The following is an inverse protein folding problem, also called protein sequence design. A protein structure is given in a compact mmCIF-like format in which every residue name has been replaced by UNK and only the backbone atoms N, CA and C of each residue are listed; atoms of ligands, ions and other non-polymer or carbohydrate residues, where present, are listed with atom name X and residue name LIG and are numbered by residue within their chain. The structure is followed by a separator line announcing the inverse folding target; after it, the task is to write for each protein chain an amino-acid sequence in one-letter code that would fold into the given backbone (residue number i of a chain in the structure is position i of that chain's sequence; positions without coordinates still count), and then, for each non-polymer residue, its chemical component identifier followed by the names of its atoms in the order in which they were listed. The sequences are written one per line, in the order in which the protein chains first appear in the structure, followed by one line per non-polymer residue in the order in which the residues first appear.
data_IF_385383803643
#
_entry.id   IF_385383803643
#
_cell.length_a   1.000
_cell.length_b   1.000
_cell.length_c   1.000
_cell.angle_alpha   90.00
_cell.angle_beta   90.00
_cell.angle_gamma   90.00
#
_symmetry.space_group_name_H-M   'P 1'
#
loop_
_entity.id
_entity.type
_entity.pdbx_description
1 polymer ?
#
# COMPACT_ATOMS: atom_id res chain seq x y z
N UNK A 1 2.92 -33.31 -28.12
CA UNK A 1 1.77 -33.40 -26.30
C UNK A 1 2.47 -31.55 -26.00
N UNK A 2 2.09 -30.92 -26.53
CA UNK A 2 2.16 -29.54 -25.64
C UNK A 2 1.89 -29.12 -24.49
N UNK A 3 2.78 -29.42 -23.29
CA UNK A 3 2.36 -28.84 -22.05
C UNK A 3 2.53 -27.22 -22.07
N UNK A 4 1.31 -26.69 -22.40
CA UNK A 4 0.94 -25.10 -21.67
C UNK A 4 0.42 -25.15 -20.63
N UNK A 5 1.65 -24.94 -19.39
CA UNK A 5 1.31 -24.22 -18.29
C UNK A 5 0.76 -23.01 -18.52
N UNK A 6 -0.94 -23.29 -18.14
CA UNK A 6 -1.41 -21.47 -18.03
C UNK A 6 -0.78 -21.01 -16.79
N UNK A 7 -0.25 -19.64 -17.49
CA UNK A 7 0.12 -18.70 -16.38
C UNK A 7 -1.14 -17.98 -15.75
N UNK A 8 -1.24 -18.70 -14.48
CA UNK A 8 -2.66 -17.98 -13.75
C UNK A 8 -2.19 -16.39 -13.93
N UNK A 9 -3.01 -15.72 -14.06
CA UNK A 9 -2.92 -14.31 -13.84
C UNK A 9 -2.53 -13.76 -12.39
N UNK A 10 -1.55 -13.66 -11.50
CA UNK A 10 -1.29 -13.37 -9.95
C UNK A 10 -2.64 -12.03 -9.68
N UNK A 11 -3.68 -11.41 -10.47
CA UNK A 11 -4.49 -10.70 -9.68
C UNK A 11 -5.28 -11.71 -9.78
N UNK A 12 -6.09 -12.53 -10.32
CA UNK A 12 -6.53 -13.47 -10.08
C UNK A 12 -6.93 -14.57 -8.75
N UNK A 13 -5.31 -14.88 -8.29
CA UNK A 13 -5.05 -15.52 -7.39
C UNK A 13 -5.03 -14.20 -5.88
N UNK A 14 -4.88 -13.49 -6.17
CA UNK A 14 -4.66 -12.37 -5.14
C UNK A 14 -6.64 -11.68 -5.05
N UNK A 15 -7.12 -11.78 -5.63
CA UNK A 15 -8.80 -11.88 -5.36
C UNK A 15 -9.34 -12.69 -5.20
N UNK A 16 -9.03 -14.03 -5.16
CA UNK A 16 -9.40 -15.33 -4.46
C UNK A 16 -9.09 -15.94 -3.25
N UNK A 17 -7.30 -15.60 -3.01
CA UNK A 17 -7.38 -16.11 -1.90
C UNK A 17 -6.18 -15.12 -1.12
N UNK A 18 -6.57 -13.82 -1.54
CA UNK A 18 -6.12 -12.64 -0.79
C UNK A 18 -4.36 -12.48 -0.82
N UNK A 19 -3.70 -11.43 -0.25
CA UNK A 19 -2.29 -11.28 -0.76
C UNK A 19 -1.70 -11.90 0.45
N UNK A 20 -0.37 -12.22 -0.40
CA UNK A 20 0.55 -13.13 1.05
C UNK A 20 1.34 -12.20 2.05
N UNK A 21 1.13 -12.66 2.97
CA UNK A 21 1.48 -11.70 4.33
C UNK A 21 3.12 -12.40 4.97
N UNK A 22 3.71 -11.96 3.81
CA UNK A 22 4.95 -12.29 4.38
C UNK A 22 6.03 -11.87 5.77
N UNK A 23 5.40 -10.54 6.15
CA UNK A 23 5.63 -10.20 7.41
C UNK A 23 4.74 -10.55 8.50
N UNK A 24 3.80 -11.60 8.39
CA UNK A 24 3.32 -12.60 8.91
C UNK A 24 3.94 -13.60 9.33
N UNK A 25 3.78 -14.28 8.19
CA UNK A 25 3.98 -16.00 8.04
C UNK A 25 5.69 -15.86 8.29
N UNK A 26 6.42 -15.18 8.03
CA UNK A 26 8.51 -15.10 8.21
C UNK A 26 8.35 -13.74 8.42
N UNK A 27 8.45 -13.52 9.46
CA UNK A 27 8.83 -11.89 10.03
C UNK A 27 10.30 -12.10 10.21
N UNK A 28 10.82 -12.70 10.34
CA UNK A 28 12.30 -12.87 9.85
C UNK A 28 13.20 -12.85 8.31
N UNK A 29 12.50 -13.00 7.52
CA UNK A 29 12.91 -12.98 6.35
C UNK A 29 13.36 -11.36 5.36
N UNK A 30 14.56 -11.78 4.95
CA UNK A 30 14.81 -10.70 4.13
C UNK A 30 13.77 -9.65 3.09
N UNK A 31 12.91 -10.15 2.82
CA UNK A 31 11.80 -9.34 1.95
C UNK A 31 11.21 -8.92 3.57
N UNK A 32 10.70 -9.30 4.61
CA UNK A 32 9.86 -8.54 5.97
C UNK A 32 10.52 -7.22 6.09
N UNK A 33 12.14 -7.54 5.89
CA UNK A 33 13.54 -6.20 6.81
C UNK A 33 13.11 -5.71 5.37
N UNK A 34 12.72 -5.56 4.00
CA UNK A 34 12.68 -4.58 2.97
C UNK A 34 11.68 -4.19 2.73
N UNK A 35 10.37 -4.65 3.43
CA UNK A 35 9.05 -4.07 3.86
C UNK A 35 9.31 -2.53 5.20
N UNK A 36 10.19 -3.30 6.14
CA UNK A 36 10.77 -2.32 7.85
C UNK A 36 11.66 -1.31 6.95
N UNK A 37 12.41 -1.46 5.81
CA UNK A 37 13.17 -0.19 5.22
C UNK A 37 11.99 0.84 4.52
N UNK A 38 11.32 0.34 4.12
CA UNK A 38 10.35 0.80 3.53
C UNK A 38 9.86 1.67 4.11
N UNK A 39 9.11 1.15 5.37
CA UNK A 39 8.15 2.10 6.53
C UNK A 39 8.52 2.50 6.98
N UNK A 40 10.44 2.94 7.13
CA UNK A 40 10.97 4.03 7.52
C UNK A 40 11.64 5.17 7.15
N UNK A 41 11.54 4.47 5.29
CA UNK A 41 12.13 5.78 4.43
C UNK A 41 10.67 6.52 4.29
N UNK A 42 9.28 5.76 4.22
CA UNK A 42 8.43 6.69 4.94
C UNK A 42 8.42 7.51 5.45
N UNK A 43 8.17 6.92 6.70
CA UNK A 43 8.57 7.72 8.17
C UNK A 43 9.24 9.08 8.21
N UNK A 44 10.41 8.63 7.75
CA UNK A 44 11.68 9.83 7.51
C UNK A 44 11.05 11.05 6.60
N UNK A 45 10.22 10.72 5.71
CA UNK A 45 9.60 11.99 5.07
C UNK A 45 8.47 12.71 5.97
N UNK A 46 8.43 12.21 6.61
CA UNK A 46 6.55 13.16 7.09
C UNK A 46 7.43 13.68 8.98
N UNK A 47 9.14 13.93 8.75
CA UNK A 47 9.29 14.35 10.10
C UNK A 47 9.11 15.87 10.19
N UNK A 48 8.87 16.85 8.86
CA UNK A 48 8.06 18.06 9.07
C UNK A 48 6.69 18.05 9.32
N UNK A 49 6.04 17.07 8.46
CA UNK A 49 4.62 17.16 8.25
C UNK A 49 4.45 15.36 8.68
N UNK A 50 4.12 15.44 9.61
CA UNK A 50 3.39 13.99 9.76
C UNK A 50 2.73 13.46 9.13
N UNK A 51 2.92 12.25 8.20
CA UNK A 51 2.32 11.45 6.88
C UNK A 51 1.56 10.76 7.76
N UNK A 52 -0.14 10.84 7.65
CA UNK A 52 -1.33 10.00 8.39
C UNK A 52 -1.71 8.89 7.64
N UNK A 53 -2.15 9.45 6.48
CA UNK A 53 -2.94 9.44 5.46
C UNK A 53 -2.23 8.74 4.06
N UNK A 54 -2.35 7.17 3.31
CA UNK A 54 -1.26 6.64 2.63
C UNK A 54 -2.16 6.43 1.32
N UNK A 55 -2.00 6.53 0.19
CA UNK A 55 -2.40 5.72 -0.62
C UNK A 55 -1.33 4.96 -1.41
N UNK A 56 -1.81 2.91 -1.72
CA UNK A 56 -0.17 2.73 -2.53
C UNK A 56 -1.38 2.38 -3.73
N UNK A 57 -0.84 2.57 -4.91
CA UNK A 57 -1.11 2.71 -6.25
C UNK A 57 -0.16 2.03 -7.38
N UNK A 58 -1.22 1.51 -8.24
CA UNK A 58 0.55 1.60 -9.08
C UNK A 58 -0.25 1.38 -10.66
N UNK A 59 0.90 1.36 -11.87
CA UNK A 59 0.23 1.56 -13.06
C UNK A 59 -1.09 0.95 -13.70
N UNK A 60 -0.71 -0.63 -13.26
CA UNK A 60 -1.26 -1.35 -14.10
C UNK A 60 -1.85 -2.52 -13.21
N UNK A 61 -2.52 -3.11 -13.37
CA UNK A 61 -3.49 -4.59 -12.31
C UNK A 61 -1.82 -5.17 -12.23
N UNK A 62 -2.18 -6.43 -11.44
CA UNK A 62 -0.89 -7.35 -11.26
C UNK A 62 0.27 -6.89 -11.07
N UNK A 63 0.55 -5.62 -10.30
CA UNK A 63 1.96 -5.16 -10.38
C UNK A 63 2.26 -5.06 -8.49
N UNK A 64 0.97 -5.69 -7.89
CA UNK A 64 1.36 -6.09 -6.23
C UNK A 64 1.41 -5.25 -5.35
N UNK A 65 0.77 -3.80 -5.90
CA UNK A 65 0.16 -3.04 -4.87
C UNK A 65 -0.61 -3.31 -3.70
N UNK A 66 -1.77 -4.88 -3.34
CA UNK A 66 -2.32 -5.38 -2.11
C UNK A 66 -1.52 -5.65 -1.99
N UNK A 67 -0.30 -6.66 -2.16
CA UNK A 67 0.77 -7.27 -1.77
C UNK A 67 1.57 -6.41 -0.86
N UNK A 68 1.70 -4.76 -1.11
CA UNK A 68 3.12 -4.31 -0.64
C UNK A 68 2.31 -3.31 0.53
N UNK A 69 0.69 -2.85 0.37
CA UNK A 69 0.64 -1.77 0.98
C UNK A 69 -0.20 -3.01 1.95
N UNK A 70 -0.65 -4.47 2.27
CA UNK A 70 -1.18 -5.14 3.25
C UNK A 70 -0.12 -5.13 4.16
N UNK A 71 1.33 -5.53 3.75
CA UNK A 71 2.60 -5.73 4.55
C UNK A 71 2.55 -4.86 5.03
N UNK A 72 3.00 -3.46 4.44
CA UNK A 72 3.06 -2.33 4.78
C UNK A 72 2.47 -2.29 5.98
N UNK A 73 1.21 -2.07 6.17
CA UNK A 73 -0.09 -2.15 6.93
C UNK A 73 0.83 -3.31 8.43
N UNK A 74 1.20 -4.19 7.89
CA UNK A 74 1.87 -5.03 9.65
C UNK A 74 2.79 -4.24 10.01
N UNK A 75 3.60 -4.32 8.86
CA UNK A 75 4.86 -3.36 9.78
C UNK A 75 4.83 -2.18 10.28
N UNK A 76 3.84 -1.57 10.21
CA UNK A 76 3.42 -0.48 11.38
C UNK A 76 2.98 -0.99 12.50
N UNK A 77 2.04 -1.91 11.95
CA UNK A 77 1.22 -2.30 13.49
C UNK A 77 2.61 -3.06 14.44
N UNK A 78 3.40 -3.92 13.77
CA UNK A 78 4.39 -4.09 14.46
C UNK A 78 5.28 -3.12 15.09
N UNK A 79 5.00 -2.31 14.65
CA UNK A 79 6.16 -0.93 15.28
C UNK A 79 5.06 0.13 16.39
N UNK A 80 4.12 -0.72 16.91
CA UNK A 80 3.16 -0.37 17.94
C UNK A 80 2.28 0.97 17.54
N UNK A 81 2.23 1.10 16.42
CA UNK A 81 1.13 2.22 15.40
C UNK A 81 -0.06 1.37 14.87
N UNK A 82 -1.38 2.28 15.85
CA UNK A 82 -2.50 2.32 15.16
C UNK A 82 -2.95 2.50 13.72
N UNK A 83 -2.81 1.24 13.02
CA UNK A 83 -2.99 1.24 11.63
C UNK A 83 -4.23 1.20 11.40
N UNK A 84 -5.11 1.78 10.46
CA UNK A 84 -6.37 1.49 9.86
C UNK A 84 -5.75 1.08 8.08
N UNK A 85 -6.14 0.11 7.88
CA UNK A 85 -6.54 -0.23 6.07
C UNK A 85 -7.48 -0.41 5.87
N UNK A 86 -7.60 0.57 5.02
CA UNK A 86 -8.90 0.96 4.04
C UNK A 86 -8.61 -0.17 2.19
N UNK A 87 -10.42 -0.72 2.00
CA UNK A 87 -10.19 -1.17 0.73
C UNK A 87 -11.16 -0.39 0.60
N UNK A 88 -10.07 0.57 -0.65
CA UNK A 88 -10.90 1.95 -1.53
C UNK A 88 -10.65 1.13 -2.71
N UNK A 89 -10.31 -0.39 -3.52
CA UNK A 89 -10.69 -0.64 -4.40
C UNK A 89 -11.43 -1.20 -4.88
N UNK A 90 -12.75 -0.05 -4.51
CA UNK A 90 -14.42 -0.53 -4.45
C UNK A 90 -15.00 -1.52 -6.16
N UNK A 91 -13.84 -1.57 -7.33
CA UNK A 91 -14.28 -2.86 -8.36
C UNK A 91 -13.41 -3.72 -7.77
N UNK A 92 -12.57 -4.02 -7.45
CA UNK A 92 -11.57 -5.52 -7.53
C UNK A 92 -11.07 -5.36 -6.10
N UNK A 93 -11.86 -5.42 -4.86
CA UNK A 93 -11.52 -5.45 -3.53
C UNK A 93 -10.79 -6.73 -3.07
N UNK A 94 -10.00 -6.63 -2.01
CA UNK A 94 -8.99 -7.85 -1.86
C UNK A 94 -8.30 -7.88 -0.58
N UNK A 95 -9.47 -6.77 0.77
CA UNK A 95 -8.90 -6.93 1.96
C UNK A 95 -9.23 -7.89 2.78
N UNK A 96 -10.82 -8.49 2.03
CA UNK A 96 -11.74 -9.16 3.53
C UNK A 96 -10.46 -10.62 2.73
N UNK A 97 -10.57 -11.21 1.86
CA UNK A 97 -9.83 -12.40 1.52
C UNK A 97 -8.39 -12.86 2.52
N UNK A 98 -7.47 -11.33 2.18
CA UNK A 98 -6.08 -11.52 2.77
C UNK A 98 -6.39 -11.64 4.07
N UNK A 99 -7.27 -11.33 4.85
CA UNK A 99 -7.51 -10.69 6.48
C UNK A 99 -8.59 -11.55 6.87
N UNK A 100 -9.28 -12.59 6.21
CA UNK A 100 -10.80 -13.40 6.46
C UNK A 100 -11.86 -12.86 6.99
N UNK A 101 -11.66 -11.57 6.51
CA UNK A 101 -13.10 -10.78 7.59
C UNK A 101 -13.83 -10.90 5.94
N UNK A 102 -15.78 -10.40 6.86
CA UNK A 102 -16.80 -10.37 6.37
C UNK A 102 -16.97 -8.99 5.59
N UNK A 103 -17.34 -9.04 3.94
CA UNK A 103 -17.22 -7.94 3.06
C UNK A 103 -19.06 -7.62 3.16
N UNK A 104 -19.78 -7.76 4.10
CA UNK A 104 -21.35 -7.46 3.66
C UNK A 104 -21.54 -6.02 3.50
N UNK A 105 -20.72 -5.86 4.83
CA UNK A 105 -20.49 -4.24 4.88
C UNK A 105 -19.28 -3.87 5.22
N UNK A 106 -19.41 -2.50 4.74
CA UNK A 106 -18.20 -1.85 4.94
C UNK A 106 -17.85 -0.05 4.24
N UNK A 107 -16.51 0.15 3.79
CA UNK A 107 -16.58 1.72 3.08
C UNK A 107 -17.76 2.04 2.02
N UNK A 108 -18.23 1.26 1.96
CA UNK A 108 -19.51 1.39 0.47
C UNK A 108 -20.73 1.37 1.00
N UNK A 109 -20.86 0.71 2.46
CA UNK A 109 -22.05 1.05 3.45
C UNK A 109 -21.83 2.40 4.13
N UNK A 110 -20.88 2.80 4.04
CA UNK A 110 -20.15 4.33 5.32
C UNK A 110 -20.85 5.36 4.18
N UNK A 111 -20.02 4.65 3.03
CA UNK A 111 -20.35 6.51 1.95
C UNK A 111 -21.59 6.26 1.46
N UNK A 112 -22.89 5.10 1.00
CA UNK A 112 -24.07 5.21 0.80
C UNK A 112 -25.21 5.71 1.67
N UNK A 113 -25.32 5.38 3.06
CA UNK A 113 -25.84 5.86 3.55
C UNK A 113 -26.71 7.28 4.14
N UNK A 114 -28.00 6.92 4.51
CA UNK A 114 -28.43 8.53 4.91
C UNK A 114 -28.66 8.75 6.27
N UNK A 115 -27.86 7.91 6.81
CA UNK A 115 -27.27 8.44 8.46
C UNK A 115 -26.86 9.55 8.44
N UNK A 116 -27.29 10.88 8.86
CA UNK A 116 -26.55 12.03 9.50
C UNK A 116 -25.16 12.07 10.42
N UNK A 117 -25.45 10.49 11.07
CA UNK A 117 -24.53 10.73 11.68
C UNK A 117 -24.48 8.41 12.15
N UNK A 118 -23.63 7.99 11.18
CA UNK A 118 -23.38 6.54 11.45
C UNK A 118 -22.00 6.43 12.43
N UNK A 119 -22.49 5.38 13.41
CA UNK A 119 -21.30 4.89 13.97
C UNK A 119 -20.39 4.03 13.13
N UNK A 120 -19.34 4.35 12.40
CA UNK A 120 -18.46 3.90 11.90
C UNK A 120 -17.65 2.76 12.76
N UNK A 121 -17.41 3.15 13.87
CA UNK A 121 -16.74 2.25 14.64
C UNK A 121 -17.08 0.59 14.24
N UNK A 122 -18.70 0.37 14.17
CA UNK A 122 -19.02 -0.83 14.11
C UNK A 122 -18.51 -1.86 12.52
N UNK A 123 -18.25 -0.94 11.49
CA UNK A 123 -17.65 -1.42 10.35
C UNK A 123 -15.98 -1.41 10.28
N UNK A 124 -15.31 -1.25 11.12
CA UNK A 124 -14.08 -1.43 11.68
C UNK A 124 -14.00 -2.61 12.33
N UNK A 125 -13.20 -3.53 11.41
CA UNK A 125 -12.51 -4.96 12.58
C UNK A 125 -11.49 -4.80 12.84
N UNK A 126 -11.02 -5.25 14.06
CA UNK A 126 -9.82 -5.81 14.14
C UNK A 126 -9.33 -6.89 13.78
N UNK A 127 -8.39 -7.27 13.78
CA UNK A 127 -7.58 -8.34 12.92
C UNK A 127 -6.91 -8.94 14.29
N UNK A 128 -6.55 -10.29 13.37
CA UNK A 128 -5.58 -11.28 14.55
C UNK A 128 -4.10 -10.55 14.65
N UNK A 129 -3.95 -9.60 14.33
CA UNK A 129 -2.24 -8.79 14.20
C UNK A 129 -2.41 -7.53 15.21
N UNK A 130 -1.95 -7.13 16.23
CA UNK A 130 -2.29 -6.39 17.09
C UNK A 130 -2.01 -4.89 16.63
N UNK A 131 -2.70 -3.88 16.80
CA UNK A 131 -2.90 -2.57 16.47
C UNK A 131 -3.22 -2.39 15.26
N UNK A 132 -3.62 -3.35 14.15
CA UNK A 132 -4.24 -3.10 12.96
C UNK A 132 -5.70 -3.53 13.21
N UNK A 133 -6.50 -2.36 11.63
CA UNK A 133 -7.32 -2.89 12.25
C UNK A 133 -7.96 -2.37 9.88
N UNK A 134 -9.57 -3.22 10.18
CA UNK A 134 -9.62 -3.03 8.36
C UNK A 134 -10.68 -2.45 8.11
N UNK A 135 -11.23 -1.96 7.33
CA UNK A 135 -12.43 -1.31 6.77
C UNK A 135 -12.46 -1.97 5.43
N UNK A 136 -13.16 -3.57 5.33
CA UNK A 136 -13.22 -3.83 3.83
C UNK A 136 -14.10 -2.73 3.29
N UNK A 137 -14.07 -3.04 1.80
CA UNK A 137 -14.96 -2.15 0.61
C UNK A 137 -16.71 -2.44 0.88
N UNK A 138 -17.00 -3.66 1.45
CA UNK A 138 -18.51 -3.62 1.21
C UNK A 138 -18.59 -4.16 0.09
N UNK A 139 -20.25 -3.94 -0.34
CA UNK A 139 -21.06 -4.34 -1.40
C UNK A 139 -20.31 -3.43 -2.73
N UNK A 140 -20.00 -3.75 -3.75
CA UNK A 140 -19.82 -3.53 -5.44
C UNK A 140 -20.29 -2.30 -5.43
N UNK A 141 -20.02 -0.62 -5.61
CA UNK A 141 -21.61 -0.23 -6.20
C UNK A 141 -21.02 0.32 -6.97
N UNK A 142 -21.94 1.09 -8.01
CA UNK A 142 -22.33 1.07 -9.15
C UNK A 142 -21.30 2.45 -9.58
N UNK A 143 -21.14 3.36 -8.83
CA UNK A 143 -20.54 4.62 -9.09
C UNK A 143 -19.12 4.88 -8.30
N UNK A 144 -18.27 4.25 -7.91
CA UNK A 144 -17.05 4.09 -7.17
C UNK A 144 -16.00 5.59 -7.45
N UNK A 145 -15.74 5.88 -8.29
CA UNK A 145 -15.35 7.03 -8.54
C UNK A 145 -15.84 8.05 -7.88
N UNK A 146 -17.57 8.82 -7.72
CA UNK A 146 -18.18 9.31 -6.79
C UNK A 146 -18.23 9.17 -5.95
N UNK A 147 -18.28 7.92 -5.57
CA UNK A 147 -18.23 7.85 -3.41
C UNK A 147 -16.80 8.23 -3.05
N UNK A 148 -16.15 7.80 -3.85
CA UNK A 148 -14.32 8.46 -3.06
C UNK A 148 -13.98 9.87 -3.55
N UNK A 149 -14.74 10.56 -4.01
CA UNK A 149 -14.85 11.94 -4.58
C UNK A 149 -15.51 12.65 -3.61
N UNK A 150 -16.95 11.69 -2.77
CA UNK A 150 -17.69 12.73 -1.63
C UNK A 150 -17.17 13.20 -0.69
N UNK A 151 -17.79 14.23 -0.22
CA UNK A 151 -17.75 15.26 1.14
C UNK A 151 -17.87 14.26 2.56
N UNK A 152 -18.35 12.77 2.31
CA UNK A 152 -18.40 12.22 3.25
C UNK A 152 -17.33 10.95 2.99
N UNK A 153 -16.84 10.89 2.02
CA UNK A 153 -15.28 10.04 2.18
C UNK A 153 -13.69 11.20 2.74
N UNK A 154 -14.13 12.10 2.22
CA UNK A 154 -13.27 13.23 2.77
C UNK A 154 -13.80 13.39 4.70
N UNK A 155 -15.05 13.66 5.02
CA UNK A 155 -15.21 13.39 6.48
C UNK A 155 -15.18 12.29 7.13
N UNK A 156 -14.75 11.06 6.66
CA UNK A 156 -14.78 9.64 7.38
C UNK A 156 -13.00 9.45 6.96
N UNK A 157 -12.48 9.85 6.11
CA UNK A 157 -10.66 10.14 6.26
C UNK A 157 -10.15 11.22 7.68
N UNK A 158 -10.92 12.29 7.55
CA UNK A 158 -10.62 13.40 9.19
C UNK A 158 -11.26 12.48 10.13
N UNK A 159 -12.13 11.60 9.87
CA UNK A 159 -12.50 11.29 11.11
C UNK A 159 -11.39 10.33 11.56
N UNK A 160 -11.11 9.08 11.12
CA UNK A 160 -10.17 8.21 11.32
C UNK A 160 -8.47 8.40 11.69
N UNK A 161 -8.62 9.84 10.89
CA UNK A 161 -6.85 10.12 11.08
C UNK A 161 -6.79 10.89 12.87
N UNK A 162 -8.08 11.05 13.20
CA UNK A 162 -7.64 11.43 15.21
C UNK A 162 -7.80 10.06 15.66
N UNK A 163 -7.71 8.81 15.57
CA UNK A 163 -7.97 7.59 16.45
C UNK A 163 -6.60 6.69 15.49
N UNK A 164 -6.46 6.50 14.79
CA UNK A 164 -5.13 6.25 13.93
C UNK A 164 -4.11 6.80 14.11
N UNK A 165 -3.02 6.60 14.08
CA UNK A 165 -1.59 6.69 13.58
C UNK A 165 -1.21 7.00 12.33
N UNK A 166 -1.52 5.81 11.52
CA UNK A 166 -1.60 5.39 10.27
C UNK A 166 -2.66 4.93 9.79
N UNK A 167 -2.95 5.54 8.13
CA UNK A 167 -4.29 5.29 7.60
C UNK A 167 -3.90 4.80 5.96
N UNK A 168 -3.97 3.38 5.65
CA UNK A 168 -3.45 3.42 4.54
C UNK A 168 -4.76 2.68 3.86
N UNK A 169 -4.60 3.34 2.53
CA UNK A 169 -5.83 2.89 1.65
C UNK A 169 -5.43 2.10 0.17
N UNK A 170 -5.83 0.77 0.36
CA UNK A 170 -5.68 0.26 -1.44
C UNK A 170 -6.56 1.00 -1.97
N UNK A 171 -5.85 1.24 -3.27
CA UNK A 171 -6.82 1.96 -4.42
C UNK A 171 -6.22 1.65 -5.35
N UNK A 172 -7.20 1.62 -6.75
CA UNK A 172 -7.41 1.05 -8.14
C UNK A 172 -5.90 1.44 -8.15
N UNK A 173 -5.54 0.66 -9.94
CA UNK A 173 -4.05 1.12 -10.47
C UNK A 173 -4.94 2.50 -11.02
N UNK A 174 -3.91 3.65 -11.64
CA UNK A 174 -3.97 4.85 -11.54
C UNK A 174 -4.30 5.11 -12.88
N UNK A 175 -4.18 4.14 -13.88
CA UNK A 175 -3.92 4.10 -15.32
C UNK A 175 -5.64 3.54 -15.59
N UNK A 176 -5.85 2.08 -14.44
CA UNK A 176 -7.14 1.30 -15.48
C UNK A 176 -8.68 2.04 -14.94
N UNK A 177 -8.75 3.26 -14.15
CA UNK A 177 -9.95 4.08 -13.85
C UNK A 177 -9.46 5.43 -13.10
N UNK A 178 -10.31 6.22 -12.93
CA UNK A 178 -10.28 7.80 -12.46
C UNK A 178 -10.25 7.49 -10.63
N UNK A 179 -10.59 6.11 -10.22
CA UNK A 179 -11.04 6.02 -8.83
C UNK A 179 -10.12 6.73 -7.67
N UNK A 180 -8.83 6.58 -7.92
CA UNK A 180 -7.47 6.92 -7.53
C UNK A 180 -7.94 8.49 -7.71
N UNK A 181 -7.85 9.06 -8.69
CA UNK A 181 -7.18 10.28 -8.70
C UNK A 181 -8.57 11.36 -8.26
N UNK A 182 -9.80 10.63 -7.95
CA UNK A 182 -10.71 11.47 -7.41
C UNK A 182 -10.59 11.44 -5.70
N UNK A 183 -9.51 10.95 -5.38
CA UNK A 183 -9.45 10.16 -3.55
C UNK A 183 -7.84 11.21 -3.28
N UNK A 184 -7.01 11.06 -4.31
CA UNK A 184 -5.31 10.99 -3.92
C UNK A 184 -4.83 12.64 -3.56
N UNK A 185 -5.56 13.57 -3.34
CA UNK A 185 -5.79 15.23 -3.61
C UNK A 185 -5.99 14.81 -1.85
N UNK A 186 -6.75 14.32 -1.38
CA UNK A 186 -6.95 14.47 0.11
C UNK A 186 -6.53 13.55 0.96
N UNK A 187 -5.06 13.00 0.78
CA UNK A 187 -4.02 12.27 1.28
C UNK A 187 -2.91 12.63 1.42
N UNK A 188 -2.20 12.90 2.87
CA UNK A 188 -0.61 13.05 2.82
C UNK A 188 0.21 12.72 1.65
N UNK A 189 -0.17 11.46 1.46
CA UNK A 189 1.02 10.87 0.69
C UNK A 189 0.86 9.93 -0.42
N UNK A 190 1.16 9.58 -1.48
CA UNK A 190 0.72 8.69 -2.93
C UNK A 190 2.19 7.72 -2.56
N UNK A 191 2.13 6.85 -2.80
CA UNK A 191 3.32 5.71 -3.01
C UNK A 191 3.19 4.36 -4.30
N UNK A 192 4.07 4.90 -5.70
CA UNK A 192 3.64 4.40 -6.90
C UNK A 192 3.99 2.45 -6.42
N UNK A 193 3.20 1.76 -6.48
CA UNK A 193 4.36 -0.10 -6.72
C UNK A 193 4.43 -0.36 -8.02
N UNK A 194 5.71 -0.42 -8.59
CA UNK A 194 6.06 -1.07 -10.23
C UNK A 194 6.89 -2.19 -10.01
N UNK A 195 6.63 -3.11 -10.79
CA UNK A 195 7.06 -4.32 -10.83
C UNK A 195 7.83 -4.29 -11.88
N UNK A 196 8.76 -5.22 -11.60
CA UNK A 196 10.17 -5.27 -12.48
C UNK A 196 9.86 -6.14 -13.25
N UNK A 197 10.59 -5.49 -14.45
CA UNK A 197 10.14 -6.27 -15.90
C UNK A 197 8.15 -6.34 -16.51
N UNK A 198 7.55 -5.32 -15.51
CA UNK A 198 6.09 -5.61 -16.28
C UNK A 198 6.09 -4.34 -16.52
N UNK A 199 6.17 -3.28 -15.79
CA UNK A 199 5.98 -2.16 -15.68
C UNK A 199 6.55 -1.20 -16.54
N UNK A 200 5.99 -0.69 -17.77
CA UNK A 200 6.35 0.02 -18.75
C UNK A 200 6.75 1.20 -18.41
N UNK A 201 7.89 1.71 -18.46
CA UNK A 201 8.91 3.37 -18.44
C UNK A 201 7.18 4.43 -18.95
N UNK A 202 6.75 4.16 -20.11
CA UNK A 202 5.74 4.97 -20.37
C UNK A 202 4.30 5.36 -19.58
N UNK A 203 3.73 4.14 -19.01
CA UNK A 203 2.58 3.46 -18.04
C UNK A 203 3.52 4.18 -16.77
N UNK A 204 4.72 4.14 -15.92
CA UNK A 204 4.97 4.96 -14.77
C UNK A 204 5.29 6.28 -14.99
N UNK A 205 5.84 6.71 -16.58
CA UNK A 205 5.72 8.32 -16.39
C UNK A 205 3.95 9.19 -16.94
N UNK A 206 3.11 8.30 -17.09
CA UNK A 206 2.07 8.86 -17.45
C UNK A 206 1.10 8.35 -15.74
N UNK A 207 1.35 7.46 -15.35
CA UNK A 207 1.20 6.98 -13.76
C UNK A 207 1.34 8.61 -13.24
N UNK A 208 2.43 9.10 -13.28
CA UNK A 208 3.07 10.30 -12.53
C UNK A 208 2.50 11.42 -12.99
N UNK A 209 2.59 12.00 -14.27
CA UNK A 209 1.07 12.63 -14.94
C UNK A 209 0.21 12.93 -14.50
N UNK A 210 -0.66 11.82 -14.24
CA UNK A 210 -1.94 11.37 -14.26
C UNK A 210 -1.87 11.96 -12.03
N UNK A 211 -1.29 11.69 -11.67
CA UNK A 211 -1.45 11.93 -10.09
C UNK A 211 -0.86 13.45 -10.21
N UNK A 212 0.19 13.78 -10.53
CA UNK A 212 0.26 15.84 -10.55
C UNK A 212 -0.70 16.10 -11.01
N UNK A 213 -1.41 15.61 -11.61
CA UNK A 213 -2.76 16.63 -12.37
C UNK A 213 -3.88 16.57 -11.14
N UNK A 214 -3.70 15.28 -10.22
CA UNK A 214 -4.55 15.27 -9.16
C UNK A 214 -4.16 15.86 -8.35
N UNK A 215 -2.77 16.84 -8.22
CA UNK A 215 -2.79 17.66 -7.05
C UNK A 215 -1.77 16.64 -6.01
N UNK A 216 -1.62 14.77 -6.30
CA UNK A 216 -1.59 14.43 -5.25
C UNK A 216 0.10 14.00 -4.68
N UNK A 217 0.29 14.36 -3.43
CA UNK A 217 1.41 14.30 -3.17
C UNK A 217 2.38 13.23 -3.34
N UNK A 218 3.16 12.87 -4.32
CA UNK A 218 3.86 11.48 -4.70
C UNK A 218 5.34 12.19 -3.91
N UNK A 219 4.99 10.44 -2.50
CA UNK A 219 6.31 10.04 -1.96
C UNK A 219 7.42 9.51 -2.53
N UNK A 220 7.00 8.76 -3.60
CA UNK A 220 8.37 8.07 -4.46
C UNK A 220 7.67 6.69 -5.16
N UNK A 221 8.19 5.73 -5.05
CA UNK A 221 7.75 4.43 -5.53
C UNK A 221 8.47 3.41 -4.74
N UNK A 222 8.13 1.80 -4.63
CA UNK A 222 8.75 0.67 -4.66
C UNK A 222 8.71 -0.01 -5.64
N UNK A 223 9.32 -0.61 -5.77
CA UNK A 223 9.94 -1.87 -6.75
C UNK A 223 9.64 -3.24 -6.10
N UNK A 224 8.69 -4.00 -6.64
CA UNK A 224 8.13 -5.17 -5.90
C UNK A 224 9.02 -6.15 -7.45
N UNK A 225 8.61 -7.82 -6.92
CA UNK A 225 9.31 -8.58 -7.58
C UNK A 225 10.54 -8.20 -7.77
N UNK A 226 11.17 -8.00 -7.39
CA UNK A 226 12.91 -7.87 -8.05
C UNK A 226 13.38 -9.42 -7.70
N UNK A 227 13.62 -9.90 -8.73
CA UNK A 227 14.26 -11.24 -8.68
C UNK A 227 15.27 -11.80 -8.25
N UNK A 228 15.40 -12.99 -7.51
CA UNK A 228 16.77 -13.51 -6.60
C UNK A 228 17.63 -14.05 -7.31
N UNK A 229 17.86 -13.67 -8.78
CA UNK A 229 19.16 -14.03 -9.76
C UNK A 229 19.99 -12.72 -9.71
N UNK A 230 20.91 -13.51 -9.17
CA UNK A 230 21.87 -12.73 -8.76
C UNK A 230 22.54 -12.31 -10.11
N UNK A 231 22.00 -11.44 -11.41
CA UNK A 231 22.54 -11.26 -12.79
C UNK A 231 22.15 -9.63 -13.26
N UNK A 232 21.61 -9.02 -11.45
CA UNK A 232 20.81 -7.66 -12.22
C UNK A 232 22.02 -6.86 -11.28
N UNK A 233 22.82 -6.47 -12.49
CA UNK A 233 24.08 -5.94 -11.94
C UNK A 233 23.78 -4.28 -11.83
N UNK A 234 22.51 -3.96 -10.51
CA UNK A 234 21.89 -2.55 -10.21
C UNK A 234 22.07 -2.72 -8.30
N UNK A 235 23.21 -3.51 -7.98
CA UNK A 235 23.50 -3.54 -7.02
C UNK A 235 23.55 -1.98 -6.43
N UNK A 236 22.28 -0.87 -6.44
CA UNK A 236 22.96 0.26 -5.40
C UNK A 236 23.05 -0.31 -4.07
N UNK A 237 24.06 -0.48 -3.88
CA UNK A 237 25.02 -0.47 -2.10
C UNK A 237 25.09 1.00 -2.05
N UNK A 238 24.60 1.61 -1.00
CA UNK A 238 24.42 2.96 -0.43
C UNK A 238 25.02 2.30 1.15
N UNK A 239 26.39 1.60 0.85
CA UNK A 239 27.00 1.53 1.74
C UNK A 239 27.64 2.83 2.15
N UNK A 240 26.63 3.37 3.03
CA UNK A 240 27.46 4.34 4.23
C UNK A 240 28.44 3.62 5.18
N UNK A 241 29.94 3.41 4.56
CA UNK A 241 30.51 3.10 5.16
C UNK A 241 31.92 3.92 5.93
N UNK A 242 31.27 4.56 7.16
CA UNK A 242 32.57 5.58 7.88
C UNK A 242 33.71 4.58 8.06
N UNK A 243 34.59 4.28 7.44
CA UNK A 243 35.65 3.71 7.56
C UNK A 243 36.78 4.61 8.30
N UNK A 244 36.71 5.13 9.81
CA UNK A 244 37.56 5.77 10.59
C UNK A 244 38.86 4.48 10.56
N UNK A 245 40.13 4.64 9.44
CA UNK A 245 40.69 4.07 9.51
C UNK A 245 41.77 5.04 10.45
N UNK A 246 42.33 4.51 11.47
CA UNK A 246 43.34 5.07 12.51
C UNK A 246 44.54 3.98 11.98
N UNK A 247 45.63 4.29 10.96
CA UNK A 247 46.88 3.64 10.76
C UNK A 247 47.83 4.49 12.03
N UNK A 248 47.71 3.23 12.52
CA UNK A 248 48.83 3.19 13.59
C UNK A 248 50.35 2.49 12.79
N UNK A 249 51.23 3.50 11.78
CA UNK A 249 52.59 3.34 11.35
C UNK A 249 53.68 3.19 12.61
N UNK A 250 53.99 1.57 12.64
CA UNK A 250 55.28 1.17 13.68
C UNK A 250 56.53 0.78 12.98
N UNK A 251 57.12 2.17 13.11
CA UNK A 251 58.64 1.14 12.21
C UNK A 251 59.29 1.31 13.52
N UNK A 252 60.18 0.12 12.95
CA UNK A 252 61.22 -0.33 14.07
C UNK A 252 62.14 -1.38 12.95
N UNK A 253 63.20 -0.75 12.49
CA UNK A 253 64.92 -1.20 12.24
C UNK A 253 64.67 -2.58 11.88
#
# INVERSE_FOLDING_TARGET
MSLFKKKTNASNETIRYGAKLITVKDPKNVISEQFRTIRTNISFMGIDHPIKTLAFTSANISEGKSTVDDNIAVVWANAGKRVLLIDADLRRPTLHQTFNISNREGLTTILTSDALEMDITNMIKETEIDNLSILTSGPIPPNPAELLNSQRMQALIASVEQSYDVVILDVPPILAVSDTQALVSHLDGVVLVVKMGQTEKAGLKRSVELLKLAHANILGYVMNDVGRNGDSAYGYGYGYGYGYGYGYSSDNK
#
